data_IF_590116258895
#
_entry.id   IF_590116258895
#
_cell.length_a   1.000
_cell.length_b   1.000
_cell.length_c   1.000
_cell.angle_alpha   90.00
_cell.angle_beta   90.00
_cell.angle_gamma   90.00
#
_symmetry.space_group_name_H-M   'P 1'
#
loop_
_entity.id
_entity.type
_entity.pdbx_description
1 polymer ?
#
# COMPACT_ATOMS: atom_id res chain seq x y z
N UNK A 1 9.97 11.51 15.78
CA UNK A 1 10.89 10.81 17.08
C UNK A 1 12.08 11.58 16.88
N UNK A 2 12.29 12.23 17.46
CA UNK A 2 13.35 13.44 17.89
C UNK A 2 14.55 12.97 18.37
N UNK A 3 15.37 12.84 16.64
CA UNK A 3 17.05 12.44 17.09
C UNK A 3 17.82 13.52 16.94
N UNK A 4 18.76 14.08 17.58
CA UNK A 4 19.35 15.23 17.90
C UNK A 4 20.96 14.56 17.64
N UNK A 5 21.79 15.28 16.71
CA UNK A 5 22.44 14.93 16.45
C UNK A 5 24.13 15.55 17.29
N UNK A 6 24.53 14.41 18.51
CA UNK A 6 25.38 15.09 19.42
C UNK A 6 26.87 15.12 18.47
N UNK A 7 27.75 15.97 18.54
CA UNK A 7 28.84 15.65 18.62
C UNK A 7 29.82 15.28 20.04
N UNK A 8 30.39 14.06 19.49
CA UNK A 8 31.32 13.34 20.66
C UNK A 8 32.33 14.81 21.52
N UNK A 9 32.14 14.75 22.88
CA UNK A 9 33.34 16.08 23.19
C UNK A 9 34.01 14.48 23.95
N UNK A 10 35.28 14.29 23.61
CA UNK A 10 35.68 13.79 24.79
C UNK A 10 36.60 14.58 25.77
N UNK A 11 37.11 13.71 27.31
CA UNK A 11 37.91 15.18 28.15
C UNK A 11 39.44 15.04 28.19
N UNK A 12 39.81 16.91 28.39
CA UNK A 12 41.11 16.64 29.11
C UNK A 12 41.03 17.91 29.73
N UNK A 13 41.70 17.98 30.83
CA UNK A 13 41.55 18.60 31.94
C UNK A 13 42.58 19.99 31.92
N UNK A 14 42.52 20.97 32.38
CA UNK A 14 43.60 21.94 33.12
C UNK A 14 43.67 23.03 32.87
N UNK A 15 43.02 24.31 33.29
CA UNK A 15 43.62 25.26 34.38
C UNK A 15 43.95 26.37 32.91
N UNK A 16 43.66 27.33 33.06
CA UNK A 16 44.51 29.37 33.57
C UNK A 16 43.62 30.11 32.25
N UNK A 17 43.52 31.25 32.70
CA UNK A 17 42.47 32.46 32.30
C UNK A 17 43.58 33.19 31.20
N UNK A 18 42.98 34.11 30.31
CA UNK A 18 43.48 35.52 30.19
C UNK A 18 42.43 35.68 28.63
N UNK A 19 41.82 36.88 29.41
CA UNK A 19 40.84 37.45 28.01
C UNK A 19 41.90 37.83 27.22
N UNK A 20 41.40 37.89 25.93
CA UNK A 20 42.04 38.35 24.70
C UNK A 20 40.60 38.37 23.57
N UNK A 21 40.26 39.80 23.21
CA UNK A 21 38.98 39.86 22.07
C UNK A 21 39.75 39.14 21.02
N UNK A 22 39.58 37.69 20.74
CA UNK A 22 39.57 37.43 19.16
C UNK A 22 38.17 38.07 18.88
N UNK A 23 38.57 38.69 17.47
CA UNK A 23 37.83 39.42 16.22
C UNK A 23 37.29 37.85 15.92
N UNK A 24 36.23 37.26 15.94
CA UNK A 24 35.41 36.02 16.17
C UNK A 24 34.90 36.15 14.45
N UNK A 25 36.22 34.99 13.93
CA UNK A 25 35.63 34.21 12.69
C UNK A 25 33.95 34.11 13.10
N UNK A 26 33.19 34.95 13.15
CA UNK A 26 32.10 33.88 12.36
C UNK A 26 31.99 33.15 11.53
N UNK A 27 31.93 32.14 11.74
CA UNK A 27 31.58 30.96 10.59
C UNK A 27 30.14 31.56 10.35
N UNK A 28 29.98 32.16 9.05
CA UNK A 28 29.11 32.31 8.10
C UNK A 28 28.51 30.82 8.35
N UNK A 29 27.46 30.49 9.56
CA UNK A 29 26.92 29.66 9.33
C UNK A 29 25.64 29.71 8.15
N UNK A 30 26.90 29.60 6.52
CA UNK A 30 25.94 29.26 5.28
C UNK A 30 24.76 28.21 5.59
N UNK A 31 23.69 28.62 5.56
CA UNK A 31 22.11 27.88 4.85
C UNK A 31 22.42 26.34 4.52
N UNK A 32 22.86 25.65 5.54
CA UNK A 32 22.09 24.46 5.16
C UNK A 32 20.66 23.67 5.12
N UNK A 33 19.53 23.56 5.08
CA UNK A 33 18.77 22.98 5.37
C UNK A 33 18.82 21.73 5.94
N UNK A 34 18.47 22.04 7.47
CA UNK A 34 18.93 19.95 8.16
C UNK A 34 18.24 18.64 7.36
N UNK A 35 19.17 18.26 7.18
CA UNK A 35 19.06 16.81 6.53
C UNK A 35 18.94 15.21 7.45
N UNK A 36 18.59 14.68 6.87
CA UNK A 36 19.11 13.16 8.10
C UNK A 36 19.86 12.61 6.28
N UNK A 37 21.00 12.25 6.71
CA UNK A 37 21.84 11.52 5.47
C UNK A 37 21.28 10.35 5.16
N UNK A 38 21.90 9.78 4.33
CA UNK A 38 21.67 8.34 3.87
C UNK A 38 21.99 7.23 4.47
N UNK A 39 23.31 7.08 5.08
CA UNK A 39 23.92 6.51 5.68
C UNK A 39 23.23 6.31 7.79
N UNK A 40 22.87 7.68 7.95
CA UNK A 40 21.88 7.84 9.06
C UNK A 40 20.68 7.51 8.82
N UNK A 41 19.98 7.28 7.82
CA UNK A 41 18.50 6.63 7.97
C UNK A 41 18.52 5.36 7.89
N UNK A 42 19.36 4.72 6.60
CA UNK A 42 19.45 3.85 6.54
C UNK A 42 19.65 2.93 7.93
N UNK A 43 20.60 3.07 8.96
CA UNK A 43 20.76 2.69 10.03
C UNK A 43 19.49 2.68 10.89
N UNK A 44 18.60 4.06 11.22
CA UNK A 44 18.03 4.11 11.96
C UNK A 44 16.83 3.03 11.18
N UNK A 45 16.52 2.93 10.19
CA UNK A 45 15.16 2.58 9.39
C UNK A 45 16.07 0.60 9.92
N UNK A 46 16.99 0.47 10.00
CA UNK A 46 17.43 -1.32 10.06
C UNK A 46 17.01 -1.28 12.08
N UNK A 47 17.80 -0.65 12.62
CA UNK A 47 17.19 -0.42 14.02
C UNK A 47 15.98 -0.69 14.33
N UNK A 48 15.20 -0.04 14.03
CA UNK A 48 13.94 -0.23 14.06
C UNK A 48 13.11 -1.53 13.78
N UNK A 49 13.49 -1.55 12.84
CA UNK A 49 13.19 -3.35 11.97
C UNK A 49 14.03 -4.34 13.33
N UNK A 50 14.47 -3.97 13.64
CA UNK A 50 15.19 -4.95 14.69
C UNK A 50 15.15 -5.08 16.18
N UNK A 51 14.26 -3.67 16.19
CA UNK A 51 13.34 -3.63 18.08
C UNK A 51 11.88 -3.94 17.46
N UNK A 52 11.39 -4.08 16.49
CA UNK A 52 10.12 -5.26 15.97
C UNK A 52 10.37 -6.08 15.98
N UNK A 53 11.87 -7.14 16.38
CA UNK A 53 12.02 -8.01 15.82
C UNK A 53 12.21 -8.83 14.76
N UNK A 54 12.40 -7.87 13.35
CA UNK A 54 12.83 -8.58 12.11
C UNK A 54 13.78 -8.33 11.82
N UNK A 55 14.76 -8.82 10.86
CA UNK A 55 15.91 -8.23 10.47
C UNK A 55 16.07 -8.53 8.86
N UNK A 56 16.34 -7.19 8.30
CA UNK A 56 16.23 -6.90 7.02
C UNK A 56 17.73 -7.48 6.18
N UNK A 57 18.28 -8.21 4.97
CA UNK A 57 19.45 -8.47 4.45
C UNK A 57 19.73 -7.15 4.51
N UNK A 58 19.17 -5.92 4.02
CA UNK A 58 19.82 -5.12 3.70
C UNK A 58 18.56 -3.78 3.57
N UNK A 59 19.37 -2.69 3.79
CA UNK A 59 18.34 -1.05 3.88
C UNK A 59 19.45 -0.12 2.94
N UNK A 60 18.81 0.23 1.88
CA UNK A 60 19.11 0.86 0.88
C UNK A 60 18.21 2.61 0.58
N UNK A 61 18.94 3.95 1.07
CA UNK A 61 18.62 5.04 0.80
C UNK A 61 18.78 5.48 -0.46
N UNK A 62 18.08 5.85 -1.45
CA UNK A 62 18.39 6.60 -2.66
C UNK A 62 18.89 8.11 -2.10
N UNK A 63 18.16 8.83 -1.55
CA UNK A 63 18.53 10.16 -1.50
C UNK A 63 18.46 10.72 0.03
N UNK A 64 19.07 11.39 0.71
CA UNK A 64 19.21 12.02 1.86
C UNK A 64 17.48 12.38 2.33
N UNK A 65 17.27 12.63 3.20
CA UNK A 65 15.88 13.25 3.92
C UNK A 65 16.28 14.93 4.58
N UNK A 66 15.72 15.12 3.20
CA UNK A 66 15.43 17.02 3.12
C UNK A 66 14.64 17.26 4.54
N UNK A 67 14.95 18.19 5.86
CA UNK A 67 14.22 18.24 6.98
C UNK A 67 13.37 19.39 6.35
N UNK A 68 12.65 19.40 5.45
CA UNK A 68 11.60 20.50 5.65
C UNK A 68 10.21 19.17 5.52
N UNK A 69 9.38 19.86 6.73
CA UNK A 69 7.76 19.14 6.31
C UNK A 69 7.21 18.74 5.09
N UNK A 70 6.93 17.62 4.95
CA UNK A 70 6.18 16.63 3.69
C UNK A 70 7.08 16.21 2.70
N UNK A 71 8.58 17.00 3.04
CA UNK A 71 9.90 16.43 2.30
C UNK A 71 9.48 14.47 2.22
N UNK A 72 9.91 14.07 1.19
CA UNK A 72 9.82 12.22 1.26
C UNK A 72 11.50 11.98 1.05
N UNK A 73 11.78 11.01 1.55
CA UNK A 73 13.15 9.97 1.16
C UNK A 73 11.78 8.34 0.80
N UNK A 74 12.81 7.71 -0.42
CA UNK A 74 12.52 6.41 -0.17
C UNK A 74 13.96 5.40 -0.09
N UNK A 75 13.37 4.08 0.53
CA UNK A 75 14.73 3.31 0.62
C UNK A 75 14.15 1.83 0.22
N UNK A 76 15.00 1.53 0.03
CA UNK A 76 14.88 0.00 -0.54
C UNK A 76 14.88 -1.21 0.72
N UNK A 77 14.35 -1.57 1.31
CA UNK A 77 14.27 -2.90 2.46
C UNK A 77 14.49 -3.93 1.74
N UNK A 78 15.19 -4.99 1.92
CA UNK A 78 15.23 -6.55 1.25
C UNK A 78 15.10 -7.37 2.56
N UNK A 79 14.00 -8.17 2.59
CA UNK A 79 13.95 -8.97 3.56
C UNK A 79 14.69 -10.24 3.54
N UNK A 80 14.75 -10.43 2.43
CA UNK A 80 15.12 -12.15 1.36
C UNK A 80 14.84 -11.87 0.17
N UNK A 81 15.56 -12.91 -0.42
CA UNK A 81 15.88 -12.84 -2.27
C UNK A 81 14.48 -12.50 -3.14
N UNK A 82 13.20 -12.74 -2.54
CA UNK A 82 11.78 -13.08 -3.00
C UNK A 82 11.28 -11.80 -2.73
N UNK A 83 12.03 -10.81 -1.06
CA UNK A 83 11.03 -9.98 -0.41
C UNK A 83 11.25 -9.01 0.01
N UNK A 84 11.31 -7.50 -0.90
CA UNK A 84 11.61 -6.42 -0.74
C UNK A 84 10.30 -5.41 -0.86
N UNK A 85 10.80 -4.80 0.04
CA UNK A 85 9.40 -3.67 -0.52
C UNK A 85 10.10 -1.79 0.18
N UNK A 86 9.87 -1.09 -0.60
CA UNK A 86 10.49 0.85 -0.48
C UNK A 86 9.52 1.13 0.37
N UNK A 87 9.54 1.51 2.18
CA UNK A 87 8.61 2.48 2.42
C UNK A 87 8.68 3.89 2.51
N UNK A 88 7.90 4.43 2.25
CA UNK A 88 8.13 6.16 2.28
C UNK A 88 8.59 6.23 3.65
N UNK A 89 9.51 7.49 3.78
CA UNK A 89 9.79 8.24 4.73
C UNK A 89 9.32 9.87 4.86
N UNK A 90 8.59 10.28 5.49
CA UNK A 90 7.90 11.67 5.42
C UNK A 90 8.35 12.28 6.70
N UNK A 91 8.92 13.45 6.52
CA UNK A 91 9.13 14.46 7.40
C UNK A 91 8.04 15.04 8.00
N UNK A 92 7.90 15.12 9.04
CA UNK A 92 6.67 15.78 9.71
C UNK A 92 6.93 16.46 10.88
N UNK A 93 8.51 17.31 11.20
CA UNK A 93 9.28 18.38 12.17
C UNK A 93 10.12 18.61 12.24
N UNK A 94 10.62 19.73 12.16
CA UNK A 94 12.04 20.37 12.06
C UNK A 94 12.11 21.27 13.53
N UNK A 95 12.77 20.97 14.22
CA UNK A 95 13.52 21.40 15.62
C UNK A 95 14.75 22.25 15.49
N UNK A 96 15.08 22.78 15.08
CA UNK A 96 16.48 23.43 14.74
C UNK A 96 17.68 22.28 13.87
N UNK A 97 18.29 21.16 14.31
CA UNK A 97 19.15 20.60 13.64
C UNK A 97 18.46 18.99 13.63
N UNK A 98 17.05 19.01 14.68
CA UNK A 98 16.62 18.06 14.90
C UNK A 98 15.06 17.46 13.21
N UNK A 99 15.75 16.81 13.03
CA UNK A 99 14.24 16.29 12.02
C UNK A 99 13.48 15.24 12.49
N UNK A 100 12.24 15.58 12.69
CA UNK A 100 11.26 14.02 12.87
C UNK A 100 10.71 13.51 12.13
N UNK A 101 10.56 12.82 11.89
CA UNK A 101 9.64 11.61 10.38
C UNK A 101 9.12 10.64 10.93
N UNK A 102 8.11 10.21 10.00
CA UNK A 102 7.72 8.79 9.68
C UNK A 102 7.46 7.97 8.66
N UNK A 103 7.39 6.86 9.03
CA UNK A 103 7.81 5.23 7.96
C UNK A 103 6.77 5.08 7.95
N UNK A 104 5.92 5.30 6.72
CA UNK A 104 4.89 4.18 5.80
C UNK A 104 5.27 3.26 5.15
N UNK A 105 5.44 1.69 5.75
CA UNK A 105 5.36 0.66 4.66
C UNK A 105 4.56 0.81 2.80
N UNK A 106 5.11 0.65 2.57
CA UNK A 106 4.31 0.77 0.93
C UNK A 106 4.93 -0.31 -0.08
N UNK A 107 4.14 -0.86 -1.04
CA UNK A 107 4.91 -1.49 -2.29
C UNK A 107 5.16 -0.90 -3.80
N UNK A 108 5.93 -0.43 -4.05
CA UNK A 108 5.64 0.70 -5.75
C UNK A 108 4.80 -0.94 -6.44
N UNK A 109 4.54 -0.12 -7.73
CA UNK A 109 3.58 -1.08 -8.36
C UNK A 109 4.32 -2.55 -8.90
N UNK A 110 5.67 -2.49 -9.21
CA UNK A 110 6.00 -3.64 -9.65
C UNK A 110 6.37 -4.84 -8.42
N UNK A 111 6.59 -4.18 -7.28
CA UNK A 111 6.74 -5.05 -5.77
C UNK A 111 5.02 -5.57 -5.29
N UNK A 112 4.52 -4.64 -5.47
CA UNK A 112 2.76 -5.22 -5.24
C UNK A 112 2.55 -5.95 -6.48
N UNK A 113 3.16 -6.03 -7.61
CA UNK A 113 2.75 -6.76 -9.37
C UNK A 113 3.16 -8.29 -8.51
N UNK A 114 4.66 -8.09 -8.04
CA UNK A 114 5.08 -9.30 -7.86
C UNK A 114 4.42 -10.35 -6.44
N UNK A 115 4.30 -9.49 -5.20
CA UNK A 115 3.47 -9.90 -4.22
C UNK A 115 2.21 -10.73 -4.69
N UNK A 116 1.12 -9.77 -5.01
CA UNK A 116 -0.11 -10.91 -5.95
C UNK A 116 0.47 -11.73 -6.85
N UNK A 117 1.32 -11.53 -7.71
CA UNK A 117 1.66 -13.01 -8.50
C UNK A 117 2.01 -13.96 -7.26
N UNK A 118 2.82 -14.28 -5.85
CA UNK A 118 3.03 -15.13 -5.30
C UNK A 118 1.47 -15.45 -4.79
N UNK A 119 0.68 -14.55 -3.92
CA UNK A 119 -0.25 -14.98 -3.15
C UNK A 119 -1.31 -15.75 -4.08
N UNK A 120 -1.28 -15.50 -5.34
CA UNK A 120 -2.07 -16.51 -6.89
C UNK A 120 -1.86 -17.76 -6.60
N UNK A 121 -0.40 -17.95 -6.93
CA UNK A 121 0.25 -19.70 -6.35
C UNK A 121 0.06 -20.05 -5.28
N UNK A 122 -0.09 -19.42 -4.04
CA UNK A 122 0.27 -20.04 -3.21
C UNK A 122 -1.07 -20.66 -3.12
N UNK A 123 -2.15 -19.69 -3.47
CA UNK A 123 -3.95 -20.08 -3.75
C UNK A 123 -4.03 -20.98 -4.28
N UNK A 124 -2.66 -21.96 -5.11
CA UNK A 124 -3.06 -22.48 -6.01
C UNK A 124 -3.39 -22.16 -7.33
N UNK A 125 -3.45 -20.48 -8.02
CA UNK A 125 -3.62 -20.15 -8.86
C UNK A 125 -2.27 -20.60 -9.66
N UNK A 126 -2.51 -20.29 -11.34
CA UNK A 126 -1.73 -20.76 -12.17
C UNK A 126 0.31 -20.44 -12.30
N UNK A 127 0.93 -20.83 -12.28
CA UNK A 127 2.53 -20.43 -11.87
C UNK A 127 2.94 -18.84 -13.03
N UNK A 128 1.98 -19.17 -13.88
CA UNK A 128 2.39 -18.18 -15.23
C UNK A 128 1.43 -17.04 -15.26
N UNK A 129 0.85 -16.83 -13.98
CA UNK A 129 0.00 -15.86 -14.01
C UNK A 129 0.39 -14.35 -14.43
N UNK A 130 0.03 -13.85 -15.62
CA UNK A 130 0.26 -12.10 -15.31
C UNK A 130 -0.28 -11.26 -14.43
N UNK A 131 -0.03 -10.40 -13.79
CA UNK A 131 -0.30 -9.24 -12.86
C UNK A 131 0.25 -8.09 -13.50
N UNK A 132 -1.02 -7.22 -13.15
CA UNK A 132 -0.98 -5.93 -13.63
C UNK A 132 -1.50 -5.33 -12.57
N UNK A 133 -0.80 -3.77 -11.61
CA UNK A 133 -1.99 -3.20 -10.96
C UNK A 133 -2.01 -1.62 -11.34
N UNK A 134 -2.57 -1.56 -10.96
CA UNK A 134 -3.54 0.29 -11.43
C UNK A 134 -1.81 1.49 -10.58
N UNK A 135 -2.14 0.44 -9.27
CA UNK A 135 -1.10 1.46 -8.67
C UNK A 135 -0.22 0.76 -7.46
N UNK A 136 0.46 1.32 -6.76
CA UNK A 136 1.14 0.88 -5.27
C UNK A 136 0.44 0.29 -4.82
N UNK A 137 0.89 -0.03 -3.31
CA UNK A 137 -0.20 -0.45 -1.86
C UNK A 137 0.44 0.78 -1.21
N UNK A 138 0.28 1.21 -0.26
CA UNK A 138 0.21 1.80 0.67
C UNK A 138 0.28 1.31 1.94
N UNK A 139 0.86 1.18 3.17
CA UNK A 139 0.60 0.15 4.26
C UNK A 139 -0.07 1.29 4.95
N UNK A 140 -1.66 1.43 5.24
CA UNK A 140 -2.34 1.81 5.86
C UNK A 140 -3.55 1.47 6.13
N UNK A 141 -3.96 1.01 7.29
CA UNK A 141 -5.20 -0.31 7.10
C UNK A 141 -6.79 0.24 6.21
N UNK A 142 -6.72 -0.68 5.74
CA UNK A 142 -7.65 -0.28 4.18
C UNK A 142 -7.53 0.04 3.01
N UNK A 143 -6.21 0.65 3.09
CA UNK A 143 -5.87 1.13 1.66
C UNK A 143 -6.48 0.05 0.81
N UNK A 144 -6.17 -0.12 -0.51
CA UNK A 144 -6.65 -0.18 -1.56
C UNK A 144 -5.89 0.11 -2.63
N UNK A 145 -5.11 -1.33 -3.69
CA UNK A 145 -4.84 -1.14 -5.02
C UNK A 145 -5.67 -2.54 -5.98
N UNK A 146 -5.99 -2.17 -6.83
CA UNK A 146 -6.35 -2.70 -8.01
C UNK A 146 -5.76 -3.09 -9.01
N UNK A 147 -5.34 -5.02 -8.91
CA UNK A 147 -4.78 -5.62 -9.93
C UNK A 147 -5.49 -6.19 -11.12
N UNK A 148 -5.09 -6.46 -12.00
CA UNK A 148 -5.74 -7.69 -12.40
C UNK A 148 -4.50 -8.76 -12.96
N UNK A 149 -4.95 -9.75 -12.95
CA UNK A 149 -4.50 -11.18 -12.96
C UNK A 149 -4.84 -11.77 -14.50
N UNK A 150 -4.17 -12.21 -14.77
CA UNK A 150 -4.48 -12.60 -15.99
C UNK A 150 -3.63 -14.43 -16.49
N UNK A 151 -4.47 -15.37 -16.46
CA UNK A 151 -4.05 -16.55 -16.76
C UNK A 151 -4.83 -17.43 -17.79
N UNK A 152 -4.03 -18.47 -18.28
CA UNK A 152 -4.64 -18.79 -19.52
C UNK A 152 -5.96 -18.10 -20.02
N UNK A 153 -5.78 -16.81 -20.34
CA UNK A 153 -6.14 -15.93 -21.21
C UNK A 153 -7.52 -15.01 -21.03
N UNK A 154 -7.63 -15.64 -19.65
CA UNK A 154 -8.69 -15.06 -18.81
C UNK A 154 -7.68 -13.96 -17.73
N UNK A 155 -8.63 -12.31 -17.71
CA UNK A 155 -8.37 -11.41 -16.70
C UNK A 155 -9.25 -11.68 -15.49
N UNK A 156 -8.92 -11.51 -14.65
CA UNK A 156 -9.90 -11.45 -13.49
C UNK A 156 -9.42 -10.08 -12.03
N UNK A 157 -10.00 -9.03 -12.31
CA UNK A 157 -9.27 -7.97 -11.51
C UNK A 157 -10.03 -8.21 -9.69
N UNK A 158 -8.59 -8.36 -9.36
CA UNK A 158 -8.63 -8.29 -7.74
C UNK A 158 -8.20 -7.26 -7.32
N UNK A 159 -8.85 -6.88 -5.81
CA UNK A 159 -8.90 -5.87 -5.05
C UNK A 159 -7.33 -5.69 -3.88
N UNK A 160 -5.80 -5.69 -3.87
CA UNK A 160 -5.31 -5.93 -2.93
C UNK A 160 -5.89 -4.60 -1.92
N UNK A 161 -5.45 -5.67 -0.42
CA UNK A 161 -6.43 -4.72 0.59
C UNK A 161 -5.59 -4.88 2.01
N UNK A 162 -4.56 -3.86 2.13
CA UNK A 162 -4.50 -3.72 3.57
C UNK A 162 -4.90 -4.11 4.88
N UNK A 163 -5.03 -5.15 5.40
CA UNK A 163 -6.04 -5.38 6.39
C UNK A 163 -4.94 -5.66 7.72
N UNK A 164 -3.50 -5.29 7.74
CA UNK A 164 -3.12 -4.25 9.01
C UNK A 164 -1.88 -4.23 8.80
N UNK A 165 -1.57 -3.26 9.72
CA UNK A 165 0.11 -2.52 9.73
C UNK A 165 0.87 -2.90 11.24
N UNK A 166 1.49 -3.19 11.49
CA UNK A 166 2.58 -3.94 12.43
C UNK A 166 3.72 -3.27 12.28
N UNK A 167 4.51 -2.48 12.86
CA UNK A 167 5.28 -1.19 13.02
C UNK A 167 5.69 -0.63 11.15
N UNK A 168 6.46 -1.59 10.78
CA UNK A 168 7.03 -1.40 9.45
C UNK A 168 6.76 -2.41 8.19
N UNK A 169 5.90 -3.43 8.92
CA UNK A 169 5.28 -4.34 7.88
C UNK A 169 3.94 -4.42 7.91
N UNK A 170 3.02 -4.55 6.65
CA UNK A 170 2.14 -4.51 6.47
C UNK A 170 1.21 -6.04 5.95
N UNK A 171 0.48 -6.38 6.30
CA UNK A 171 -0.20 -7.43 5.54
C UNK A 171 -1.32 -6.70 4.81
N UNK A 172 -1.59 -7.97 3.28
CA UNK A 172 -2.70 -7.06 2.68
C UNK A 172 -3.22 -8.38 2.16
N UNK A 173 -4.45 -8.58 1.41
CA UNK A 173 -5.73 -9.48 1.18
C UNK A 173 -5.36 -9.24 0.21
N UNK A 174 -6.20 -10.06 -1.04
CA UNK A 174 -6.40 -10.34 -2.10
C UNK A 174 -7.85 -10.83 -2.43
N UNK A 175 -8.60 -9.74 -2.72
CA UNK A 175 -10.61 -9.77 -2.33
C UNK A 175 -10.60 -10.00 -4.16
N UNK A 176 -11.48 -11.27 -4.52
CA UNK A 176 -11.83 -11.11 -5.56
C UNK A 176 -12.87 -10.44 -5.93
N UNK A 177 -13.39 -10.12 -7.30
CA UNK A 177 -14.17 -8.74 -7.41
C UNK A 177 -15.10 -8.96 -9.11
N UNK A 178 -15.95 -8.69 -8.83
CA UNK A 178 -16.55 -8.85 -10.38
C UNK A 178 -17.13 -7.20 -11.17
N UNK A 179 -16.54 -6.83 -11.51
CA UNK A 179 -16.42 -5.56 -12.52
C UNK A 179 -17.77 -5.34 -12.46
N UNK A 180 -18.23 -4.07 -12.74
CA UNK A 180 -19.42 -3.73 -12.98
C UNK A 180 -19.91 -4.12 -14.39
N UNK A 181 -19.27 -4.51 -15.22
CA UNK A 181 -20.02 -5.16 -16.66
C UNK A 181 -20.08 -6.48 -16.74
N UNK A 182 -19.07 -7.02 -15.39
CA UNK A 182 -19.01 -8.17 -15.80
C UNK A 182 -20.22 -8.94 -14.64
N UNK A 183 -20.58 -8.13 -13.55
CA UNK A 183 -21.66 -8.53 -12.99
C UNK A 183 -23.09 -8.04 -13.55
N UNK A 184 -23.09 -6.92 -14.40
CA UNK A 184 -24.33 -7.02 -15.54
C UNK A 184 -24.56 -8.23 -15.90
N UNK A 185 -23.59 -8.76 -16.54
CA UNK A 185 -23.87 -9.65 -17.53
C UNK A 185 -24.18 -10.97 -16.77
N UNK A 186 -23.66 -11.21 -15.47
CA UNK A 186 -23.65 -12.46 -14.80
C UNK A 186 -25.25 -12.15 -14.19
N UNK A 187 -25.84 -11.09 -13.90
CA UNK A 187 -26.92 -11.11 -13.31
C UNK A 187 -28.14 -10.97 -14.65
N UNK A 188 -27.96 -10.63 -16.21
CA UNK A 188 -28.81 -11.26 -16.81
C UNK A 188 -28.44 -12.67 -17.19
N UNK A 189 -27.40 -13.64 -17.39
CA UNK A 189 -27.39 -15.14 -17.51
C UNK A 189 -28.35 -15.98 -16.52
N UNK A 190 -28.02 -15.22 -15.27
CA UNK A 190 -28.93 -15.70 -14.09
C UNK A 190 -30.39 -15.75 -14.47
N UNK A 191 -30.34 -14.27 -14.83
CA UNK A 191 -32.13 -14.22 -15.13
C UNK A 191 -32.96 -14.80 -16.27
N UNK A 192 -31.84 -14.95 -17.20
CA UNK A 192 -31.99 -15.96 -18.49
C UNK A 192 -32.31 -17.06 -17.96
N UNK A 193 -31.71 -17.94 -17.51
CA UNK A 193 -31.53 -19.29 -16.51
C UNK A 193 -32.93 -18.92 -15.88
N UNK A 194 -33.62 -18.18 -15.16
CA UNK A 194 -34.87 -18.59 -14.03
C UNK A 194 -35.75 -18.31 -14.91
N UNK A 195 -35.82 -16.78 -15.52
CA UNK A 195 -36.85 -16.94 -16.59
C UNK A 195 -37.46 -17.12 -18.10
N UNK A 196 -36.08 -17.86 -18.32
CA UNK A 196 -36.06 -18.78 -19.44
C UNK A 196 -36.26 -17.62 -20.54
N UNK A 197 -35.59 -16.61 -20.45
CA UNK A 197 -35.44 -15.26 -21.84
C UNK A 197 -34.43 -14.12 -21.08
N UNK A 198 -33.36 -13.71 -21.38
CA UNK A 198 -32.54 -12.93 -21.36
C UNK A 198 -33.26 -11.68 -21.18
N UNK A 199 -33.25 -10.74 -19.63
CA UNK A 199 -33.13 -9.42 -20.52
C UNK A 199 -32.71 -8.36 -20.98
N UNK A 200 -33.21 -7.34 -21.61
CA UNK A 200 -32.64 -6.58 -22.77
C UNK A 200 -30.99 -6.03 -21.78
N UNK A 201 -31.20 -5.64 -20.68
CA UNK A 201 -29.60 -4.74 -20.33
C UNK A 201 -30.13 -4.63 -18.41
N UNK A 202 -29.25 -4.61 -18.05
CA UNK A 202 -28.29 -4.43 -16.76
C UNK A 202 -27.80 -3.74 -16.37
N UNK A 203 -27.98 -2.74 -15.37
CA UNK A 203 -27.01 -1.46 -15.08
C UNK A 203 -26.92 -1.11 -13.60
N UNK A 204 -25.58 -1.62 -13.11
CA UNK A 204 -25.31 -1.42 -11.88
C UNK A 204 -24.80 -0.36 -11.61
N UNK A 205 -25.04 0.02 -10.28
CA UNK A 205 -24.15 1.16 -9.38
C UNK A 205 -22.81 1.20 -9.38
N UNK A 206 -22.43 0.08 -8.98
CA UNK A 206 -21.17 -0.31 -8.78
C UNK A 206 -20.12 -1.60 -9.25
N UNK A 207 -19.07 -1.93 -8.48
CA UNK A 207 -18.57 -3.47 -9.01
C UNK A 207 -19.31 -4.34 -7.70
N UNK A 208 -18.82 -5.39 -8.03
CA UNK A 208 -18.87 -6.26 -6.39
C UNK A 208 -17.90 -7.22 -6.14
N UNK A 209 -17.86 -6.40 -5.19
CA UNK A 209 -16.06 -6.94 -3.78
C UNK A 209 -16.82 -8.38 -3.75
N UNK A 210 -15.82 -8.75 -3.65
CA UNK A 210 -16.34 -10.87 -2.89
C UNK A 210 -16.17 -10.59 -1.46
N UNK A 211 -16.71 -9.87 -0.89
CA UNK A 211 -16.87 -10.21 0.51
C UNK A 211 -18.48 -10.65 0.84
N UNK A 212 -18.54 -11.59 1.67
CA UNK A 212 -19.81 -12.30 2.06
C UNK A 212 -20.56 -10.90 3.08
N UNK A 213 -21.95 -10.81 2.14
CA UNK A 213 -22.71 -9.45 2.86
C UNK A 213 -22.76 -8.46 1.93
N UNK A 214 -21.12 -7.88 1.26
CA UNK A 214 -21.26 -7.10 0.26
C UNK A 214 -22.44 -6.81 -0.92
N UNK A 215 -22.98 -6.16 -1.38
CA UNK A 215 -24.10 -5.65 -2.30
C UNK A 215 -23.57 -4.69 -3.07
N UNK A 216 -24.76 -4.66 -4.55
CA UNK A 216 -24.56 -4.04 -5.23
C UNK A 216 -25.80 -3.55 -6.10
N UNK A 217 -26.34 -2.00 -6.02
CA UNK A 217 -27.45 -2.35 -6.62
C UNK A 217 -27.62 -2.60 -8.56
N UNK A 218 -28.31 -2.65 -8.97
CA UNK A 218 -28.48 -3.37 -10.21
C UNK A 218 -30.35 -2.87 -10.69
N UNK A 219 -30.41 -1.75 -11.85
CA UNK A 219 -31.73 -2.21 -12.47
C UNK A 219 -31.63 -2.86 -13.62
N UNK A 220 -32.66 -3.78 -14.27
CA UNK A 220 -32.55 -4.61 -15.14
C UNK A 220 -33.60 -3.77 -16.01
N UNK A 221 -33.73 -3.73 -17.47
CA UNK A 221 -34.73 -3.24 -18.26
C UNK A 221 -34.96 -4.77 -19.33
N UNK A 222 -36.06 -5.16 -19.54
CA UNK A 222 -36.63 -5.65 -20.57
C UNK A 222 -38.24 -5.53 -21.05
N UNK A 223 -37.62 -5.05 -22.46
CA UNK A 223 -38.68 -4.24 -23.63
C UNK A 223 -39.11 -2.65 -22.05
N UNK A 224 -40.68 -2.38 -22.26
CA UNK A 224 -41.05 -0.93 -21.38
C UNK A 224 -40.86 -1.86 -20.16
N UNK A 225 -40.44 -2.45 -19.13
CA UNK A 225 -40.42 -2.91 -18.30
C UNK A 225 -39.02 -2.74 -17.41
N UNK A 226 -38.87 -1.94 -16.06
CA UNK A 226 -37.97 -1.72 -15.60
C UNK A 226 -38.07 -2.16 -14.08
N UNK A 227 -37.07 -3.07 -13.79
CA UNK A 227 -37.19 -3.51 -12.41
C UNK A 227 -35.72 -3.30 -11.76
N UNK A 228 -35.52 -2.68 -10.38
CA UNK A 228 -34.64 -2.80 -9.52
C UNK A 228 -34.15 -3.73 -8.96
N UNK A 229 -32.86 -4.23 -8.61
CA UNK A 229 -32.27 -5.72 -8.18
C UNK A 229 -31.19 -5.03 -6.94
N UNK A 230 -31.97 -6.11 -5.74
CA UNK A 230 -30.13 -5.74 -5.15
C UNK A 230 -29.45 -6.91 -5.17
N UNK A 231 -28.48 -6.82 -5.05
CA UNK A 231 -27.10 -8.20 -5.65
C UNK A 231 -26.55 -8.29 -4.36
N UNK A 232 -26.37 -9.37 -3.13
CA UNK A 232 -26.18 -9.18 -2.11
C UNK A 232 -24.62 -10.98 -2.39
N UNK A 233 -23.29 -10.45 -1.85
CA UNK A 233 -22.71 -12.09 -2.06
C UNK A 233 -23.02 -12.66 -0.45
N UNK A 234 -22.88 -14.22 -0.78
CA UNK A 234 -23.17 -15.04 -0.18
C UNK A 234 -22.18 -15.88 0.12
N UNK A 235 -21.30 -16.46 -0.53
CA UNK A 235 -20.08 -16.88 -0.29
C UNK A 235 -18.78 -16.74 -1.42
N UNK A 236 -17.67 -16.71 -1.15
CA UNK A 236 -16.79 -16.74 -2.23
C UNK A 236 -15.55 -18.08 -1.71
N UNK A 237 -15.18 -18.68 -2.68
CA UNK A 237 -14.66 -19.85 -3.24
C UNK A 237 -13.28 -19.72 -3.86
N UNK A 238 -11.99 -19.62 -3.74
CA UNK A 238 -10.98 -18.64 -4.50
C UNK A 238 -11.52 -17.44 -5.35
N UNK A 239 -12.21 -17.91 -6.95
CA UNK A 239 -11.95 -16.76 -7.49
C UNK A 239 -13.39 -16.61 -8.00
N UNK A 240 -14.37 -17.57 -7.49
CA UNK A 240 -15.66 -17.60 -7.42
C UNK A 240 -16.74 -16.82 -6.28
N UNK A 241 -17.27 -15.60 -7.15
CA UNK A 241 -18.49 -14.74 -5.88
C UNK A 241 -19.45 -15.69 -6.47
N UNK A 242 -19.98 -16.26 -5.18
CA UNK A 242 -21.74 -16.83 -5.18
C UNK A 242 -22.23 -15.03 -4.77
N UNK A 243 -23.73 -15.17 -5.24
CA UNK A 243 -24.59 -13.55 -4.84
C UNK A 243 -25.63 -14.61 -4.78
N UNK A 244 -26.58 -13.57 -4.42
CA UNK A 244 -28.35 -14.08 -4.28
C UNK A 244 -28.53 -12.40 -5.10
N UNK A 245 -29.78 -12.14 -5.25
CA UNK A 245 -30.57 -11.21 -6.11
C UNK A 245 -31.80 -10.62 -5.76
N UNK A 246 -32.01 -10.22 -5.29
CA UNK A 246 -33.85 -9.81 -5.00
C UNK A 246 -34.50 -8.39 -5.13
N UNK A 247 -35.72 -8.42 -5.78
CA UNK A 247 -36.27 -6.80 -5.81
C UNK A 247 -35.90 -6.04 -5.08
N UNK A 248 -35.45 -4.86 -5.14
CA UNK A 248 -35.32 -3.52 -4.45
C UNK A 248 -37.06 -2.81 -4.31
N UNK A 249 -37.55 -3.34 -3.24
CA UNK A 249 -39.13 -3.06 -2.74
C UNK A 249 -39.12 -1.61 -2.24
#
# INVERSE_FOLDING_TARGET
MRKAFGRLAGPLVGVVAAVAPMVGCGTDAADGVPAVSTADLQRDIAERFAEAGARPQSVTCKDPLVGEVGQTARCDVTMSPTNSFEPIVTVTGVDGETVDYELLPALSVEQLERAVARLVAEDGGPPDSTVTCQAGLLGRPGEVARCDVTAGGVTLRRTAEVTGVDGLMMNFDLVPMLTKAEVERSLLDELARHLGRRPDSATCSGDLEGRPGNSVDCAVTDGPESAAFILTVTAVDGDRIDYSYAPRG
#
